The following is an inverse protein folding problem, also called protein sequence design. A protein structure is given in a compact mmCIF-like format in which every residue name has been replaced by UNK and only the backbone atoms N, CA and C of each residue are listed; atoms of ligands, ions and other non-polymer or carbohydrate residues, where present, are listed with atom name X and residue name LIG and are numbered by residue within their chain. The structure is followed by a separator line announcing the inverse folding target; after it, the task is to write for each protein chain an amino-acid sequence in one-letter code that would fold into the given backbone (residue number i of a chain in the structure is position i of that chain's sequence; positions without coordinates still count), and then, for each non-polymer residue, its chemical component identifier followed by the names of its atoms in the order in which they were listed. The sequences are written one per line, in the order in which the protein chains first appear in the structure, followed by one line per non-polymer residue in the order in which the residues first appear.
data_IF_369899277344
#
_entry.id   IF_369899277344
#
_cell.length_a   1.000
_cell.length_b   1.000
_cell.length_c   1.000
_cell.angle_alpha   90.00
_cell.angle_beta   90.00
_cell.angle_gamma   90.00
#
_symmetry.space_group_name_H-M   'P 1'
#
loop_
_entity.id
_entity.type
_entity.pdbx_description
1 polymer ?
#
# COMPACT_ATOMS: atom_id res chain seq x y z
N UNK A 1 -12.71 -37.25 14.75
CA UNK A 1 -13.76 -35.75 15.51
C UNK A 1 -12.50 -35.42 15.95
N UNK A 2 -11.63 -34.49 15.57
CA UNK A 2 -10.43 -33.36 15.70
C UNK A 2 -9.96 -32.23 15.08
N UNK A 3 -11.16 -31.41 14.18
CA UNK A 3 -10.62 -30.26 13.54
C UNK A 3 -11.21 -29.21 14.17
N UNK A 4 -11.91 -29.35 14.79
CA UNK A 4 -12.93 -28.26 15.33
C UNK A 4 -11.88 -26.96 16.54
N UNK A 5 -10.95 -27.62 16.75
CA UNK A 5 -9.84 -27.19 17.94
C UNK A 5 -8.75 -26.60 16.93
N UNK A 6 -8.28 -26.68 16.21
CA UNK A 6 -7.84 -26.16 14.97
C UNK A 6 -8.41 -24.63 14.62
N UNK A 7 -9.97 -24.69 13.81
CA UNK A 7 -10.44 -23.88 13.63
C UNK A 7 -10.88 -23.03 15.14
N UNK A 8 -10.78 -23.36 16.28
CA UNK A 8 -11.15 -22.85 17.31
C UNK A 8 -10.05 -21.95 17.79
N UNK A 9 -8.79 -22.20 17.60
CA UNK A 9 -7.83 -21.66 18.00
C UNK A 9 -7.51 -20.80 17.38
N UNK A 10 -7.20 -20.75 15.74
CA UNK A 10 -7.65 -19.94 14.53
C UNK A 10 -8.50 -18.55 14.50
N UNK A 11 -9.68 -18.98 15.15
CA UNK A 11 -10.94 -18.03 15.15
C UNK A 11 -10.25 -17.08 16.39
N UNK A 12 -9.75 -18.01 17.45
CA UNK A 12 -9.26 -17.41 18.74
C UNK A 12 -8.28 -16.51 18.61
N UNK A 13 -7.33 -16.82 18.25
CA UNK A 13 -5.79 -16.37 17.11
C UNK A 13 -6.09 -15.09 16.61
N UNK A 14 -7.42 -15.03 15.66
CA UNK A 14 -7.58 -14.06 14.85
C UNK A 14 -8.40 -12.43 15.80
N UNK A 15 -9.11 -12.75 17.20
CA UNK A 15 -9.56 -12.08 17.71
C UNK A 15 -8.76 -11.02 18.76
N UNK A 16 -7.33 -10.78 17.80
CA UNK A 16 -7.14 -9.30 18.04
C UNK A 16 -8.32 -8.24 17.64
N UNK A 17 -8.67 -7.38 18.19
CA UNK A 17 -9.75 -6.20 17.89
C UNK A 17 -8.87 -5.85 17.03
N UNK A 18 -8.23 -6.15 16.13
CA UNK A 18 -8.13 -5.29 14.68
C UNK A 18 -9.49 -4.77 14.71
N UNK A 19 -9.54 -3.37 14.74
CA UNK A 19 -10.38 -2.41 14.37
C UNK A 19 -10.55 -2.30 12.94
N UNK A 20 -11.04 -3.72 12.06
CA UNK A 20 -11.43 -3.84 10.97
C UNK A 20 -12.66 -2.89 10.24
N UNK A 21 -12.93 -1.51 10.86
CA UNK A 21 -13.33 -0.36 10.22
C UNK A 21 -13.21 -0.42 8.92
N UNK A 22 -14.21 -0.37 7.43
CA UNK A 22 -13.69 -0.19 6.41
C UNK A 22 -13.03 0.86 5.92
N UNK A 23 -12.97 2.00 6.49
CA UNK A 23 -11.90 3.21 6.41
C UNK A 23 -10.51 2.82 7.10
N UNK A 24 -10.51 2.42 8.09
CA UNK A 24 -9.13 2.33 9.06
C UNK A 24 -8.25 0.67 7.72
N UNK A 25 -8.93 -0.14 6.98
CA UNK A 25 -8.49 -1.10 6.23
C UNK A 25 -8.36 -0.53 4.91
N UNK A 26 -9.26 0.35 4.24
CA UNK A 26 -9.31 0.64 3.14
C UNK A 26 -7.69 1.96 2.79
N UNK A 27 -7.61 2.67 3.94
CA UNK A 27 -6.77 3.71 4.28
C UNK A 27 -5.22 2.87 4.59
N UNK A 28 -5.33 1.69 5.33
CA UNK A 28 -3.85 1.13 5.24
C UNK A 28 -3.72 0.05 3.92
N UNK A 29 -4.60 0.10 3.24
CA UNK A 29 -4.53 -0.36 2.20
C UNK A 29 -3.96 0.54 0.93
N UNK A 30 -4.71 1.62 0.85
CA UNK A 30 -4.23 2.79 0.35
C UNK A 30 -2.71 3.47 0.48
N UNK A 31 -2.63 3.48 1.40
CA UNK A 31 -0.98 3.63 2.11
C UNK A 31 -0.15 2.58 1.37
N UNK A 32 -0.21 1.66 2.16
CA UNK A 32 0.53 0.33 1.52
C UNK A 32 0.64 0.30 -0.13
N UNK A 33 -0.19 0.97 -0.46
CA UNK A 33 -0.16 1.15 -1.98
C UNK A 33 0.49 1.87 -2.94
N UNK A 34 0.22 2.87 -2.03
CA UNK A 34 1.30 4.04 -2.63
C UNK A 34 2.60 4.13 -1.92
N UNK A 35 3.20 3.66 -0.90
CA UNK A 35 4.47 2.96 -0.57
C UNK A 35 4.90 2.24 -1.34
N UNK A 36 4.25 0.91 -2.00
CA UNK A 36 5.15 0.48 -2.74
C UNK A 36 4.95 0.79 -4.10
N UNK A 37 4.32 1.53 -4.96
CA UNK A 37 4.78 2.08 -5.83
C UNK A 37 5.50 2.84 -6.11
N UNK A 38 5.93 4.09 -4.88
CA UNK A 38 7.18 4.69 -4.75
C UNK A 38 8.27 4.05 -4.57
N UNK A 39 8.13 2.62 -3.89
CA UNK A 39 9.28 1.78 -3.86
C UNK A 39 9.90 1.38 -5.32
N UNK A 40 8.87 0.65 -5.84
CA UNK A 40 9.00 0.05 -7.51
C UNK A 40 9.94 1.08 -8.17
N UNK A 41 8.81 2.16 -8.39
CA UNK A 41 9.12 3.55 -9.02
C UNK A 41 10.64 3.79 -8.89
N UNK A 42 11.15 4.16 -7.61
CA UNK A 42 12.47 4.67 -7.68
C UNK A 42 13.64 3.34 -7.66
N UNK A 43 13.26 1.93 -7.60
CA UNK A 43 13.43 0.58 -7.71
C UNK A 43 14.40 0.87 -9.35
N UNK A 44 13.03 0.92 -9.58
CA UNK A 44 13.29 0.77 -11.38
C UNK A 44 14.24 1.89 -11.88
N UNK A 45 13.80 2.78 -11.55
CA UNK A 45 14.76 4.19 -12.43
C UNK A 45 15.90 4.14 -11.33
N UNK A 46 16.37 3.54 -11.05
CA UNK A 46 17.61 3.34 -10.08
C UNK A 46 18.19 2.68 -9.86
N UNK A 47 18.22 1.43 -10.05
CA UNK A 47 18.99 -0.20 -9.71
C UNK A 47 18.59 -0.45 -11.18
N UNK A 48 17.17 -0.51 -11.67
CA UNK A 48 17.39 -1.40 -13.10
C UNK A 48 17.19 -0.88 -13.98
N UNK A 49 16.61 0.89 -14.58
CA UNK A 49 16.70 1.13 -15.62
C UNK A 49 15.58 1.01 -16.61
N UNK A 50 15.04 0.09 -16.45
CA UNK A 50 14.25 -0.74 -17.51
C UNK A 50 13.07 -0.02 -17.67
N UNK A 51 13.33 1.30 -17.74
CA UNK A 51 11.90 2.24 -18.43
C UNK A 51 12.68 2.62 -19.60
N UNK A 52 14.04 2.63 -20.48
CA UNK A 52 14.59 2.73 -21.57
C UNK A 52 14.39 1.77 -22.72
N UNK A 53 13.26 1.35 -22.93
CA UNK A 53 12.53 0.46 -23.94
C UNK A 53 12.00 1.13 -25.08
N UNK A 54 12.01 2.28 -24.59
CA UNK A 54 11.73 2.98 -26.09
C UNK A 54 11.73 4.96 -25.61
N UNK A 55 12.82 5.93 -25.17
CA UNK A 55 13.14 6.95 -24.89
C UNK A 55 13.89 7.78 -26.20
N UNK A 56 13.82 8.03 -27.31
CA UNK A 56 14.46 8.78 -28.04
C UNK A 56 14.55 10.32 -27.21
N UNK A 57 13.50 11.04 -26.91
CA UNK A 57 13.42 12.12 -26.40
C UNK A 57 13.19 12.48 -24.55
N UNK A 58 14.01 12.06 -23.87
CA UNK A 58 14.33 12.86 -23.11
C UNK A 58 13.47 13.75 -22.04
N UNK A 59 12.07 13.19 -22.12
CA UNK A 59 11.15 13.93 -20.60
C UNK A 59 10.61 13.16 -19.88
N UNK A 60 11.15 13.00 -18.53
CA UNK A 60 10.74 12.19 -17.07
C UNK A 60 9.35 12.92 -16.57
N UNK A 61 8.93 13.72 -17.34
CA UNK A 61 7.10 14.09 -17.14
C UNK A 61 6.38 12.93 -16.38
N UNK A 62 6.30 11.68 -17.18
CA UNK A 62 5.92 10.53 -16.73
C UNK A 62 6.16 10.05 -15.58
N UNK A 63 7.40 10.08 -14.99
CA UNK A 63 8.40 8.97 -13.67
C UNK A 63 7.70 10.66 -12.69
N UNK A 64 7.60 11.75 -13.01
CA UNK A 64 7.47 13.12 -12.03
C UNK A 64 5.94 12.39 -11.47
N UNK A 65 4.85 12.39 -12.01
CA UNK A 65 3.14 12.40 -12.47
C UNK A 65 3.12 11.00 -11.46
N UNK A 66 4.09 9.73 -11.77
CA UNK A 66 4.00 8.29 -10.97
C UNK A 66 4.26 8.62 -9.43
N UNK A 67 5.58 9.38 -9.10
CA UNK A 67 5.96 9.55 -7.85
C UNK A 67 5.01 10.19 -7.08
N UNK A 68 4.08 11.44 -7.62
CA UNK A 68 3.59 12.31 -7.09
C UNK A 68 2.37 11.45 -6.85
N UNK A 69 1.43 10.89 -7.94
CA UNK A 69 0.57 9.73 -7.68
C UNK A 69 0.72 8.99 -6.37
N UNK A 70 1.90 8.39 -6.69
CA UNK A 70 2.16 7.48 -5.09
C UNK A 70 1.86 7.87 -4.19
N UNK A 71 3.06 9.27 -3.51
CA UNK A 71 3.12 10.03 -2.64
C UNK A 71 1.36 10.39 -1.85
N UNK A 72 0.35 11.07 -3.32
CA UNK A 72 -0.47 11.59 -3.00
C UNK A 72 -1.45 9.84 -2.33
N UNK A 73 -1.78 8.97 -2.87
CA UNK A 73 -2.41 7.82 -2.44
C UNK A 73 -1.78 7.18 -0.93
N UNK A 74 -0.82 7.36 -0.58
CA UNK A 74 0.47 7.22 0.62
C UNK A 74 -0.26 7.96 1.69
N UNK A 75 -0.40 9.37 1.02
CA UNK A 75 -0.70 11.06 2.40
C UNK A 75 -2.20 10.30 2.40
N UNK A 76 -2.71 10.12 1.27
CA UNK A 76 -4.30 10.17 1.53
C UNK A 76 -4.80 8.80 2.73
N UNK A 77 -4.33 7.75 2.36
CA UNK A 77 -4.63 6.54 3.15
C UNK A 77 -3.82 6.71 4.43
N UNK A 78 -2.84 7.73 5.03
CA UNK A 78 -2.31 7.54 6.12
C UNK A 78 -3.50 9.08 6.80
N UNK A 79 -4.23 9.97 5.97
CA UNK A 79 -4.93 10.75 6.54
C UNK A 79 -6.26 9.84 6.63
N UNK A 80 -6.96 9.18 6.12
CA UNK A 80 -8.45 8.20 6.26
C UNK A 80 -8.13 7.35 7.59
N UNK A 81 -6.54 6.70 7.74
CA UNK A 81 -6.63 5.71 8.82
C UNK A 81 -6.15 7.00 10.14
N UNK A 82 -6.24 7.71 10.09
CA UNK A 82 -5.40 8.39 11.77
C UNK A 82 -6.99 9.14 12.03
N UNK A 83 -8.10 9.14 11.01
CA UNK A 83 -9.56 9.73 11.19
C UNK A 83 -9.77 9.09 12.10
N UNK A 84 -9.87 7.46 11.79
CA UNK A 84 -10.61 6.62 12.65
C UNK A 84 -9.54 6.32 13.60
N UNK A 85 -8.53 6.03 14.08
CA UNK A 85 -7.62 6.21 15.08
C UNK A 85 -8.13 7.23 16.34
N UNK A 86 -8.70 8.46 15.64
CA UNK A 86 -9.05 9.57 16.60
C UNK A 86 -10.66 9.08 17.07
N UNK A 87 -11.09 8.24 16.32
CA UNK A 87 -12.18 8.66 16.69
C UNK A 87 -12.97 7.07 18.18
#
# INVERSE_FOLDING_TARGET
MRTSTKILLLRRAGRHNVNLSGQLSGGALLMGWGLFNLVEGVVDHHLLQLHHAYEPMGLSIRDYAFLLWSAAMAVGGWIVARRELKR
#
